data_IF_131433096714
#
_entry.id   IF_131433096714
#
_cell.length_a   1.000
_cell.length_b   1.000
_cell.length_c   1.000
_cell.angle_alpha   90.00
_cell.angle_beta   90.00
_cell.angle_gamma   90.00
#
_symmetry.space_group_name_H-M   'P 1'
#
loop_
_entity.id
_entity.type
_entity.pdbx_description
1 polymer ?
#
# COMPACT_ATOMS: atom_id res chain seq x y z
N UNK A 1 13.00 -6.80 29.24
CA UNK A 1 13.72 -8.36 28.49
C UNK A 1 14.58 -7.48 27.99
N UNK A 2 15.89 -7.17 27.96
CA UNK A 2 16.61 -6.59 27.06
C UNK A 2 16.85 -7.19 25.37
N UNK A 3 17.02 -6.05 24.49
CA UNK A 3 18.37 -6.72 23.83
C UNK A 3 17.74 -7.57 22.30
N UNK A 4 16.94 -6.97 21.33
CA UNK A 4 17.59 -7.50 20.02
C UNK A 4 18.03 -6.14 19.41
N UNK A 5 19.34 -4.99 19.55
CA UNK A 5 19.94 -4.33 18.79
C UNK A 5 20.72 -4.95 17.70
N UNK A 6 20.92 -3.87 16.46
CA UNK A 6 21.61 -4.12 15.58
C UNK A 6 21.85 -5.31 14.60
N UNK A 7 21.76 -5.49 13.87
CA UNK A 7 22.44 -7.14 12.78
C UNK A 7 21.99 -6.10 11.24
N UNK A 8 22.43 -4.28 11.17
CA UNK A 8 22.80 -4.46 9.75
C UNK A 8 24.07 -3.26 10.07
N UNK A 9 24.89 -3.91 9.99
CA UNK A 9 26.40 -2.99 10.39
C UNK A 9 26.87 -3.66 9.94
N UNK A 10 28.33 -3.70 9.46
CA UNK A 10 29.65 -4.39 9.49
C UNK A 10 30.07 -5.44 8.29
N UNK A 11 28.96 -5.65 7.29
CA UNK A 11 29.75 -6.61 6.28
C UNK A 11 30.02 -5.95 4.83
N UNK A 12 30.09 -4.82 4.90
CA UNK A 12 30.35 -3.72 3.46
C UNK A 12 31.40 -2.97 4.12
N UNK A 13 31.78 -3.03 4.81
CA UNK A 13 32.96 -2.07 5.16
C UNK A 13 34.75 -2.13 5.34
N UNK A 14 34.49 -3.81 4.74
CA UNK A 14 36.08 -4.14 5.38
C UNK A 14 36.50 -4.70 3.56
N UNK A 15 35.23 -5.06 2.81
CA UNK A 15 36.25 -5.40 1.84
C UNK A 15 36.26 -4.35 0.32
N UNK A 16 35.51 -3.02 0.11
CA UNK A 16 35.71 -1.43 -0.02
C UNK A 16 36.85 -1.01 -0.08
N UNK A 17 37.42 -0.97 1.18
CA UNK A 17 38.56 -0.22 1.64
C UNK A 17 40.19 -1.09 1.45
N UNK A 18 39.99 -2.20 1.72
CA UNK A 18 40.95 -3.13 1.32
C UNK A 18 41.55 -3.30 -0.17
N UNK A 19 40.76 -3.26 -1.08
CA UNK A 19 41.47 -3.60 -2.47
C UNK A 19 42.23 -2.28 -2.52
N UNK A 20 41.70 -1.50 -2.69
CA UNK A 20 42.31 0.25 -2.85
C UNK A 20 44.35 -0.09 -2.07
N UNK A 21 43.39 0.08 -0.95
CA UNK A 21 44.83 0.11 0.22
C UNK A 21 45.64 -1.05 -0.43
N UNK A 22 44.97 -2.63 -0.64
CA UNK A 22 45.93 -3.74 -1.43
C UNK A 22 46.05 -2.90 -2.66
N UNK A 23 45.55 -2.48 -3.53
CA UNK A 23 46.26 -2.37 -4.90
C UNK A 23 47.34 -1.20 -4.84
N UNK A 24 47.58 -0.34 -3.82
CA UNK A 24 48.23 0.81 -3.83
C UNK A 24 49.49 -0.47 -2.81
N UNK A 25 49.13 -0.65 -2.02
CA UNK A 25 50.52 -1.19 -1.04
C UNK A 25 51.06 -2.24 -2.32
N UNK A 26 50.51 -2.86 -2.83
CA UNK A 26 51.38 -3.86 -4.05
C UNK A 26 52.19 -2.98 -5.07
N UNK A 27 51.40 -2.31 -5.71
CA UNK A 27 51.96 -1.52 -6.42
C UNK A 27 53.40 -0.90 -6.48
N UNK A 28 53.31 -0.41 -4.90
CA UNK A 28 54.29 0.19 -3.89
C UNK A 28 55.37 -0.68 -4.04
N UNK A 29 54.89 -1.82 -3.51
CA UNK A 29 55.62 -3.03 -3.25
C UNK A 29 56.69 -3.19 -4.18
N UNK A 30 55.78 -3.55 -5.30
CA UNK A 30 56.67 -4.18 -6.84
C UNK A 30 57.06 -2.87 -7.19
N UNK A 31 57.13 -1.68 -7.12
CA UNK A 31 57.90 -0.17 -7.22
C UNK A 31 59.81 -0.77 -6.63
N UNK A 32 58.84 -0.79 -5.31
CA UNK A 32 60.06 -0.76 -4.12
C UNK A 32 60.76 -1.53 -4.42
N UNK A 33 60.26 -3.21 -4.53
CA UNK A 33 60.97 -4.32 -4.97
C UNK A 33 62.11 -4.34 -6.27
N UNK A 34 61.34 -3.77 -6.96
CA UNK A 34 61.78 -3.20 -8.54
C UNK A 34 63.27 -2.20 -8.80
N UNK A 35 63.41 -1.37 -7.26
CA UNK A 35 63.82 -0.50 -7.16
C UNK A 35 65.36 -1.12 -6.20
N UNK A 36 64.95 -1.72 -5.68
CA UNK A 36 65.68 -2.65 -4.94
C UNK A 36 66.43 -3.62 -5.17
N UNK A 37 66.21 -4.29 -6.42
CA UNK A 37 66.82 -5.44 -7.16
C UNK A 37 67.59 -4.80 -8.69
N UNK A 38 67.15 -3.41 -8.89
CA UNK A 38 68.45 -2.58 -9.55
C UNK A 38 69.27 -1.92 -9.26
N UNK A 39 68.93 -1.45 -7.83
CA UNK A 39 70.71 -1.24 -7.16
C UNK A 39 71.06 -2.33 -6.32
N UNK A 40 70.70 -3.71 -6.29
CA UNK A 40 71.55 -4.58 -5.70
C UNK A 40 72.26 -5.15 -7.20
N UNK A 41 72.04 -5.30 -8.56
CA UNK A 41 72.55 -5.39 -9.48
C UNK A 41 73.53 -4.71 -9.99
N UNK A 42 73.68 -3.31 -9.74
CA UNK A 42 74.69 -2.30 -10.29
C UNK A 42 74.66 -2.13 -11.68
N UNK A 43 73.55 -1.86 -12.17
CA UNK A 43 72.95 -1.96 -13.52
C UNK A 43 72.71 -0.36 -13.07
N UNK A 44 73.64 0.60 -13.48
CA UNK A 44 74.17 1.76 -13.72
C UNK A 44 74.01 1.84 -15.30
N UNK A 45 73.54 1.74 -16.07
CA UNK A 45 73.08 2.46 -17.48
C UNK A 45 71.97 3.08 -17.38
N UNK A 46 71.74 4.62 -17.95
CA UNK A 46 70.41 4.74 -18.17
C UNK A 46 69.10 4.05 -18.31
N UNK A 47 68.68 3.29 -17.70
CA UNK A 47 67.51 1.91 -18.03
C UNK A 47 66.08 2.17 -18.50
N UNK A 48 65.77 2.53 -19.11
CA UNK A 48 64.19 2.18 -19.83
C UNK A 48 63.61 1.33 -18.83
N UNK A 49 64.40 0.39 -18.13
CA UNK A 49 63.32 -0.99 -17.11
C UNK A 49 63.20 -0.10 -15.73
N UNK A 50 63.79 0.78 -15.40
CA UNK A 50 63.42 1.54 -14.22
C UNK A 50 62.21 2.78 -14.63
N UNK A 51 62.26 3.42 -16.07
CA UNK A 51 61.27 4.20 -16.02
C UNK A 51 60.21 3.40 -16.63
N UNK A 52 60.21 1.90 -17.14
CA UNK A 52 59.10 1.52 -17.24
C UNK A 52 58.57 0.58 -16.34
N UNK A 53 59.27 0.01 -15.26
CA UNK A 53 58.77 -0.30 -13.76
C UNK A 53 57.51 0.88 -12.88
N UNK A 54 58.34 2.25 -13.13
CA UNK A 54 57.18 3.35 -12.77
C UNK A 54 56.02 3.77 -13.11
N UNK A 55 56.73 3.53 -14.63
CA UNK A 55 54.89 3.99 -15.75
C UNK A 55 54.31 2.67 -15.78
N UNK A 56 54.44 1.22 -15.24
CA UNK A 56 54.04 0.06 -14.91
C UNK A 56 53.53 0.02 -13.62
N UNK A 57 53.72 0.72 -12.69
CA UNK A 57 53.23 0.61 -11.26
C UNK A 57 52.03 2.40 -11.13
N UNK A 58 52.20 3.38 -11.83
CA UNK A 58 51.52 4.25 -11.67
C UNK A 58 50.34 4.03 -13.16
N UNK A 59 50.66 3.18 -13.92
CA UNK A 59 49.37 2.32 -14.87
C UNK A 59 48.48 1.41 -14.18
N UNK A 60 48.92 0.93 -13.13
CA UNK A 60 47.98 -0.43 -12.59
C UNK A 60 47.53 0.77 -11.46
N UNK A 61 48.12 1.44 -10.77
CA UNK A 61 47.42 2.38 -9.58
C UNK A 61 45.86 3.13 -10.57
N UNK A 62 46.22 3.67 -11.71
CA UNK A 62 45.27 4.07 -12.15
C UNK A 62 43.74 3.14 -12.74
N UNK A 63 44.51 2.34 -13.42
CA UNK A 63 43.46 0.67 -13.72
C UNK A 63 42.96 0.68 -12.23
N UNK A 64 43.66 0.39 -11.45
CA UNK A 64 42.90 0.01 -9.98
C UNK A 64 42.02 1.19 -10.02
N UNK A 65 42.13 2.56 -9.65
CA UNK A 65 41.24 3.84 -9.36
C UNK A 65 39.98 3.49 -10.27
N UNK A 66 40.05 3.12 -11.35
CA UNK A 66 38.72 3.35 -12.78
C UNK A 66 37.94 2.22 -12.30
N UNK A 67 39.03 1.43 -12.32
CA UNK A 67 38.09 0.02 -11.76
C UNK A 67 37.35 0.12 -10.49
N UNK A 68 37.71 0.67 -9.45
CA UNK A 68 37.05 1.14 -8.19
C UNK A 68 35.49 2.25 -8.11
N UNK A 69 36.38 2.68 -9.19
CA UNK A 69 35.09 3.94 -9.26
C UNK A 69 33.78 3.64 -10.05
N UNK A 70 34.70 2.72 -10.88
CA UNK A 70 33.75 1.95 -12.19
C UNK A 70 32.42 1.33 -10.91
N UNK A 71 33.29 0.06 -10.47
CA UNK A 71 32.60 -0.58 -9.94
C UNK A 71 30.98 -0.03 -8.65
N UNK A 72 31.93 1.08 -7.83
CA UNK A 72 31.13 1.87 -6.36
C UNK A 72 30.00 2.77 -7.09
N UNK A 73 30.17 3.14 -8.50
CA UNK A 73 29.29 3.96 -9.61
C UNK A 73 28.17 2.81 -9.87
N UNK A 74 28.55 1.88 -10.28
CA UNK A 74 27.30 0.27 -10.89
C UNK A 74 26.57 -0.19 -9.49
N UNK A 75 27.40 -0.20 -8.15
CA UNK A 75 26.38 -0.69 -6.70
C UNK A 75 25.92 0.64 -6.65
N UNK A 76 26.44 1.84 -6.59
CA UNK A 76 25.39 2.58 -6.18
C UNK A 76 24.40 2.67 -7.42
N UNK A 77 24.58 2.86 -8.05
CA UNK A 77 23.17 2.96 -9.10
C UNK A 77 22.13 1.33 -9.34
N UNK A 78 22.56 0.27 -8.79
CA UNK A 78 21.88 -1.10 -8.22
C UNK A 78 21.21 -0.87 -6.99
N UNK A 79 21.76 -0.56 -5.98
CA UNK A 79 21.30 -0.19 -4.40
C UNK A 79 20.13 1.14 -4.90
N UNK A 80 20.14 2.25 -6.08
CA UNK A 80 19.35 3.10 -5.60
C UNK A 80 17.76 2.52 -6.82
N UNK A 81 18.53 1.80 -8.02
CA UNK A 81 17.41 0.94 -8.58
C UNK A 81 16.53 -0.06 -7.37
N UNK A 82 17.18 -0.71 -6.77
CA UNK A 82 16.09 -1.78 -5.68
C UNK A 82 15.51 -1.03 -4.81
N UNK A 83 16.23 0.50 -4.00
CA UNK A 83 14.63 1.43 -3.20
C UNK A 83 14.29 2.06 -4.16
N UNK A 84 14.22 2.06 -5.20
CA UNK A 84 13.32 2.86 -6.61
C UNK A 84 11.90 1.48 -6.55
N UNK A 85 12.68 0.19 -6.85
CA UNK A 85 11.31 -1.00 -6.85
C UNK A 85 10.73 -0.92 -5.82
N UNK A 86 11.53 -1.08 -4.59
CA UNK A 86 10.66 -1.45 -3.18
C UNK A 86 9.86 0.02 -2.75
N UNK A 87 10.00 1.18 -3.15
CA UNK A 87 9.29 2.31 -2.64
C UNK A 87 7.97 2.05 -3.71
N UNK A 88 8.37 1.80 -4.88
CA UNK A 88 7.12 1.48 -6.10
C UNK A 88 6.55 0.12 -5.57
N UNK A 89 6.74 -0.73 -5.52
CA UNK A 89 6.25 -1.79 -4.99
C UNK A 89 5.26 -1.76 -3.42
N UNK A 90 5.77 -0.96 -2.50
CA UNK A 90 4.98 -0.41 -1.65
C UNK A 90 4.15 0.55 -1.64
N UNK A 91 4.21 1.59 -2.65
CA UNK A 91 3.17 2.47 -3.10
C UNK A 91 2.11 1.84 -4.35
N UNK A 92 1.98 0.87 -4.43
CA UNK A 92 1.23 0.64 -5.06
C UNK A 92 0.69 -1.13 -3.66
N UNK A 93 1.09 -1.77 -3.14
CA UNK A 93 0.46 -2.14 -2.20
C UNK A 93 -0.43 -1.20 -1.35
N UNK A 94 0.23 -0.16 -1.23
CA UNK A 94 -0.34 1.01 -0.41
C UNK A 94 -2.22 1.79 -1.05
N UNK A 95 -2.10 1.76 -2.58
CA UNK A 95 -2.56 2.37 -3.19
C UNK A 95 -3.58 1.42 -3.44
N UNK A 96 -3.61 -0.04 -3.89
CA UNK A 96 -4.59 -0.87 -3.73
C UNK A 96 -5.15 -1.07 -2.80
N UNK A 97 -5.16 -1.44 -1.60
CA UNK A 97 -5.82 -1.37 -0.46
C UNK A 97 -6.53 0.27 -0.45
N UNK A 98 -6.32 1.23 -0.64
CA UNK A 98 -6.99 2.71 -1.06
C UNK A 98 -8.89 2.04 -2.27
N UNK A 99 -7.80 1.74 -2.81
CA UNK A 99 -9.00 1.37 -3.75
C UNK A 99 -9.82 0.22 -3.89
N UNK A 100 -9.52 -0.25 -2.40
CA UNK A 100 -10.72 -1.23 -1.65
C UNK A 100 -11.73 -0.69 -1.08
N UNK A 101 -10.87 0.36 0.29
CA UNK A 101 -11.85 0.67 0.74
C UNK A 101 -12.92 1.64 -0.06
N UNK A 102 -12.40 2.51 -1.32
CA UNK A 102 -13.27 3.29 -1.89
C UNK A 102 -14.17 2.40 -2.74
N UNK A 103 -13.80 1.29 -3.33
CA UNK A 103 -14.83 0.18 -3.71
C UNK A 103 -15.80 0.01 -2.63
N UNK A 104 -15.23 -0.36 -1.86
CA UNK A 104 -16.60 -0.96 -0.78
C UNK A 104 -17.13 -0.20 -0.21
N UNK A 105 -16.72 1.24 0.57
CA UNK A 105 -17.44 2.40 0.91
C UNK A 105 -18.56 2.99 -0.50
N UNK A 106 -18.19 2.41 -1.76
CA UNK A 106 -18.78 3.26 -2.71
C UNK A 106 -20.08 2.24 -2.96
N UNK A 107 -19.73 0.76 -3.24
CA UNK A 107 -21.03 -0.39 -3.26
C UNK A 107 -22.24 -0.36 -2.36
N UNK A 108 -21.65 0.07 -1.07
CA UNK A 108 -22.18 0.01 0.56
C UNK A 108 -23.21 1.45 -0.25
N UNK A 109 -22.10 3.08 -0.42
CA UNK A 109 -23.19 3.83 -0.31
C UNK A 109 -24.34 3.48 -1.34
N UNK A 110 -24.18 3.12 -2.63
CA UNK A 110 -25.12 2.41 -3.95
C UNK A 110 -26.43 2.04 -3.84
N UNK A 111 -25.98 0.63 -2.80
CA UNK A 111 -26.74 0.09 -2.16
C UNK A 111 -27.66 0.40 -1.33
N UNK A 112 -27.27 1.33 -0.17
CA UNK A 112 -28.53 2.37 0.40
C UNK A 112 -28.85 3.71 0.07
N UNK A 113 -28.65 3.97 -0.96
CA UNK A 113 -29.44 5.23 -1.13
C UNK A 113 -29.99 4.73 -2.79
N UNK A 114 -29.93 3.57 -3.40
CA UNK A 114 -30.58 2.98 -4.23
C UNK A 114 -32.07 2.48 -3.84
N UNK A 115 -33.32 3.18 -4.62
CA UNK A 115 -34.79 2.98 -4.06
C UNK A 115 -34.94 1.67 -4.94
N UNK A 116 -34.48 2.06 -6.16
CA UNK A 116 -35.12 0.59 -7.02
C UNK A 116 -35.08 -0.91 -6.76
N UNK A 117 -34.06 -1.07 -5.71
CA UNK A 117 -33.77 -2.55 -5.63
C UNK A 117 -34.92 -3.34 -4.59
N UNK A 118 -34.63 -4.57 -4.68
CA UNK A 118 -36.06 -5.50 -4.31
C UNK A 118 -35.14 -6.15 -3.03
N UNK A 119 -33.91 -5.18 -2.63
CA UNK A 119 -33.39 -5.77 -1.39
C UNK A 119 -33.45 -4.49 0.24
N UNK A 120 -35.07 -4.47 0.09
CA UNK A 120 -35.48 -3.53 1.07
C UNK A 120 -36.25 -4.19 2.06
N UNK A 121 -36.14 -3.88 3.27
CA UNK A 121 -37.35 -4.04 4.01
C UNK A 121 -38.26 -3.16 4.00
N UNK A 122 -39.46 -3.30 3.82
CA UNK A 122 -40.69 -2.23 3.96
C UNK A 122 -41.45 -2.76 5.18
N UNK A 123 -41.85 -1.43 6.30
CA UNK A 123 -42.74 -1.97 7.43
C UNK A 123 -43.32 -0.65 7.28
N UNK A 124 -44.22 -0.59 8.34
CA UNK A 124 -45.27 0.19 8.46
C UNK A 124 -45.08 0.93 10.37
N UNK A 125 -44.70 2.48 10.50
CA UNK A 125 -44.64 2.55 11.74
C UNK A 125 -45.96 3.83 11.93
N UNK A 126 -46.89 3.02 12.55
CA UNK A 126 -48.40 4.03 12.59
C UNK A 126 -49.06 4.13 10.84
N UNK A 127 -49.30 5.62 10.57
CA UNK A 127 -49.21 5.55 9.51
C UNK A 127 -48.01 6.11 8.31
N UNK A 128 -47.18 5.86 8.69
CA UNK A 128 -45.74 6.10 8.12
C UNK A 128 -44.75 5.01 7.53
N UNK A 129 -44.89 4.74 6.10
CA UNK A 129 -44.43 3.87 5.27
C UNK A 129 -42.54 3.80 5.30
N UNK A 130 -41.85 3.24 5.53
CA UNK A 130 -40.45 3.02 5.75
C UNK A 130 -39.79 2.19 5.26
N UNK A 131 -38.60 2.44 4.49
CA UNK A 131 -37.93 0.99 4.14
C UNK A 131 -36.69 1.36 4.67
N UNK A 132 -35.41 0.21 4.78
CA UNK A 132 -34.56 -0.03 5.07
C UNK A 132 -33.55 -1.43 4.49
N UNK A 133 -32.50 -0.90 3.83
CA UNK A 133 -31.75 -1.69 2.67
C UNK A 133 -31.21 -3.10 3.61
N UNK A 134 -31.36 -3.88 2.54
CA UNK A 134 -30.94 -5.61 3.58
C UNK A 134 -29.30 -5.17 3.19
N UNK A 135 -28.59 -5.72 4.71
CA UNK A 135 -27.04 -5.57 4.34
C UNK A 135 -26.55 -6.45 3.31
N UNK A 136 -26.13 -6.09 2.69
CA UNK A 136 -25.10 -6.86 1.32
C UNK A 136 -24.52 -7.79 1.95
N UNK A 137 -24.85 -9.02 1.12
CA UNK A 137 -23.93 -9.96 2.08
C UNK A 137 -22.28 -10.18 1.29
N UNK A 138 -21.34 -10.70 2.03
CA UNK A 138 -20.25 -11.00 1.57
C UNK A 138 -19.03 -10.36 2.63
N UNK A 139 -17.92 -11.29 2.81
CA UNK A 139 -16.61 -10.74 3.37
C UNK A 139 -16.47 -9.79 3.14
N UNK A 140 -16.67 -8.38 3.85
CA UNK A 140 -15.35 -7.07 3.80
C UNK A 140 -14.28 -7.10 4.78
N UNK A 141 -13.05 -7.31 4.27
CA UNK A 141 -12.11 -8.06 5.43
C UNK A 141 -11.51 -6.41 5.70
N UNK A 142 -11.41 -6.34 6.65
CA UNK A 142 -10.80 -4.94 7.63
C UNK A 142 -9.21 -4.84 6.93
N UNK A 143 -9.69 -3.46 6.06
CA UNK A 143 -7.79 -3.36 5.55
C UNK A 143 -7.35 -2.65 6.41
N UNK A 144 -6.15 -3.13 6.68
CA UNK A 144 -5.05 -2.07 7.79
C UNK A 144 -3.49 -1.95 6.72
N UNK A 145 -3.73 -0.60 7.18
CA UNK A 145 -2.36 -0.17 6.41
C UNK A 145 -1.20 -0.79 7.52
N UNK A 146 0.47 -1.09 6.66
CA UNK A 146 1.29 -1.29 7.86
C UNK A 146 2.19 -0.36 7.79
N UNK A 147 2.85 -0.19 8.41
CA UNK A 147 3.60 0.93 8.65
C UNK A 147 4.84 1.79 7.82
N UNK A 148 5.10 0.41 6.67
CA UNK A 148 5.63 0.88 5.69
C UNK A 148 4.97 1.58 4.42
N UNK A 149 3.99 0.83 4.54
CA UNK A 149 2.60 1.13 3.72
C UNK A 149 2.52 2.82 3.98
N UNK A 150 1.93 3.51 5.14
CA UNK A 150 1.53 4.49 5.74
C UNK A 150 3.14 5.12 5.62
N UNK A 151 4.33 5.10 6.26
CA UNK A 151 5.51 6.01 5.84
C UNK A 151 5.51 6.13 3.62
N UNK A 152 5.12 4.94 3.15
CA UNK A 152 4.98 5.73 1.46
C UNK A 152 4.89 7.58 1.73
N UNK A 153 3.76 7.88 1.88
CA UNK A 153 3.47 9.24 2.45
C UNK A 153 5.10 10.17 2.25
N UNK A 154 5.62 9.72 3.46
CA UNK A 154 6.64 10.73 3.50
C UNK A 154 8.07 10.42 2.58
N UNK A 155 7.97 9.10 2.32
CA UNK A 155 8.80 8.35 1.15
C UNK A 155 8.37 9.29 -0.15
N UNK A 156 7.35 9.83 -0.83
CA UNK A 156 6.89 10.24 -1.69
C UNK A 156 6.84 11.72 -1.33
N UNK A 157 7.09 12.56 -0.54
CA UNK A 157 7.61 14.14 0.27
C UNK A 157 6.44 14.44 -0.12
N UNK A 158 5.04 13.27 0.54
CA UNK A 158 4.02 14.08 0.59
C UNK A 158 3.47 13.96 2.19
N UNK A 159 3.03 14.73 3.07
CA UNK A 159 2.65 14.51 3.96
C UNK A 159 1.19 14.81 4.06
N UNK A 160 0.47 15.04 3.29
CA UNK A 160 -1.14 14.96 3.29
C UNK A 160 -1.28 13.51 2.18
N UNK A 161 -0.39 12.94 1.69
CA UNK A 161 -0.47 11.22 1.77
C UNK A 161 -0.51 10.62 2.81
N UNK A 162 1.00 11.16 3.48
CA UNK A 162 0.76 10.20 4.73
C UNK A 162 -0.32 10.39 5.69
N UNK A 163 -0.84 11.36 6.06
CA UNK A 163 -2.18 11.58 6.78
C UNK A 163 -3.43 11.28 6.35
N UNK A 164 -3.33 10.98 4.73
CA UNK A 164 -4.97 10.35 3.89
C UNK A 164 -4.24 8.58 4.53
N UNK A 165 -3.47 8.19 4.09
CA UNK A 165 -3.44 6.92 4.99
C UNK A 165 -3.67 6.23 5.91
N UNK A 166 -3.30 7.31 6.82
CA UNK A 166 -3.64 7.29 8.50
C UNK A 166 -5.05 6.96 9.05
N UNK A 167 -5.65 8.04 7.95
CA UNK A 167 -7.20 8.73 8.03
C UNK A 167 -7.94 6.92 7.89
N UNK A 168 -7.78 6.95 6.48
CA UNK A 168 -8.63 5.36 5.43
C UNK A 168 -7.98 4.11 6.62
N UNK A 169 -7.15 4.19 7.34
CA UNK A 169 -6.81 2.93 8.67
C UNK A 169 -8.27 2.95 9.21
N UNK A 170 -8.72 4.48 9.94
CA UNK A 170 -9.04 4.69 11.02
C UNK A 170 -10.58 4.98 10.13
N UNK A 171 -10.84 5.21 9.15
CA UNK A 171 -12.14 4.92 8.14
C UNK A 171 -12.56 3.43 7.91
N UNK A 172 -11.68 2.17 7.13
CA UNK A 172 -11.84 0.90 7.53
C UNK A 172 -12.45 0.49 8.58
N UNK A 173 -11.64 0.84 9.39
CA UNK A 173 -11.51 0.10 11.07
C UNK A 173 -13.36 0.48 11.33
N UNK A 174 -13.81 2.06 11.32
CA UNK A 174 -14.88 2.18 11.61
C UNK A 174 -16.17 1.74 10.57
N UNK A 175 -15.84 1.33 9.36
CA UNK A 175 -16.85 1.26 8.06
C UNK A 175 -16.94 -0.33 8.29
N UNK A 176 -16.02 -1.37 9.11
CA UNK A 176 -15.71 -2.97 8.81
C UNK A 176 -16.89 -2.85 10.55
N UNK A 177 -16.72 -2.14 11.18
CA UNK A 177 -17.32 -2.55 12.66
C UNK A 177 -19.16 -2.05 12.47
N UNK A 178 -18.94 -0.55 11.40
CA UNK A 178 -20.45 -0.28 11.44
C UNK A 178 -21.75 -1.07 10.65
N UNK A 179 -20.43 -1.70 9.43
CA UNK A 179 -21.27 -2.85 8.80
C UNK A 179 -21.48 -4.13 9.77
N UNK A 180 -20.74 -4.56 10.22
CA UNK A 180 -20.84 -5.68 11.18
C UNK A 180 -21.88 -5.42 12.40
N UNK A 181 -21.77 -4.35 13.09
CA UNK A 181 -23.48 -4.08 13.72
C UNK A 181 -24.50 -4.10 12.96
N UNK A 182 -24.59 -3.29 11.96
CA UNK A 182 -25.87 -3.21 11.16
C UNK A 182 -26.21 -4.68 10.66
N UNK A 183 -25.56 -5.45 10.24
CA UNK A 183 -25.73 -7.20 9.62
C UNK A 183 -26.21 -8.00 10.94
N UNK A 184 -25.79 -7.73 11.87
CA UNK A 184 -26.20 -8.40 13.13
C UNK A 184 -27.51 -8.07 13.73
N UNK A 185 -27.33 -6.80 13.48
CA UNK A 185 -28.52 -6.11 14.28
C UNK A 185 -30.22 -6.69 12.83
N UNK A 186 -29.88 -6.27 11.68
CA UNK A 186 -30.63 -7.07 10.60
C UNK A 186 -30.99 -8.49 10.81
N UNK A 187 -30.11 -9.39 10.89
CA UNK A 187 -30.19 -10.84 11.32
C UNK A 187 -31.19 -11.43 12.51
N UNK A 188 -30.64 -10.13 13.46
CA UNK A 188 -31.50 -10.98 14.92
C UNK A 188 -33.05 -10.51 14.91
N UNK A 189 -33.00 -9.41 14.47
CA UNK A 189 -34.44 -8.50 13.50
C UNK A 189 -35.18 -9.63 12.80
N UNK A 190 -34.42 -10.18 12.10
CA UNK A 190 -35.19 -10.76 10.98
C UNK A 190 -35.36 -12.84 11.58
N UNK A 191 -34.88 -12.95 12.27
CA UNK A 191 -34.54 -13.98 13.39
C UNK A 191 -36.10 -14.12 14.06
N UNK A 192 -36.06 -12.66 14.93
CA UNK A 192 -37.08 -12.52 16.08
C UNK A 192 -38.42 -12.85 15.10
N UNK A 193 -38.63 -12.27 14.31
CA UNK A 193 -39.41 -11.73 13.15
C UNK A 193 -40.24 -12.68 12.37
N UNK A 194 -39.26 -13.72 12.25
CA UNK A 194 -39.48 -14.81 11.66
C UNK A 194 -39.96 -15.94 12.60
N UNK A 195 -39.35 -15.89 13.69
CA UNK A 195 -39.45 -17.34 14.65
C UNK A 195 -41.48 -16.51 15.55
N UNK A 196 -41.81 -15.35 15.28
CA UNK A 196 -43.26 -15.05 15.70
C UNK A 196 -44.30 -14.96 14.45
N UNK A 197 -44.09 -14.54 13.71
CA UNK A 197 -44.74 -14.83 12.50
C UNK A 197 -45.62 -15.92 11.76
N UNK A 198 -46.76 -16.14 11.72
CA UNK A 198 -47.50 -17.05 10.59
C UNK A 198 -46.52 -16.04 9.31
N UNK A 199 -46.17 -17.31 8.95
CA UNK A 199 -45.42 -17.06 7.36
C UNK A 199 -46.43 -17.67 6.06
N UNK A 200 -47.08 -16.30 5.41
CA UNK A 200 -47.85 -16.79 4.41
C UNK A 200 -46.53 -16.41 3.35
N UNK A 201 -46.64 -17.44 2.56
CA UNK A 201 -44.85 -17.14 1.76
C UNK A 201 -46.06 -16.97 -0.17
N UNK A 202 -46.24 -16.07 -0.20
CA UNK A 202 -47.03 -15.67 -2.21
C UNK A 202 -45.75 -15.56 -2.62
N UNK A 203 -45.02 -16.14 -3.37
CA UNK A 203 -44.02 -16.07 -4.53
C UNK A 203 -42.65 -15.38 -3.60
N UNK A 204 -42.00 -14.36 -4.32
CA UNK A 204 -40.76 -14.30 -3.88
C UNK A 204 -40.58 -12.96 -2.94
N UNK A 205 -41.99 -12.63 -2.55
CA UNK A 205 -42.73 -11.40 -1.60
C UNK A 205 -42.89 -12.51 -0.29
N UNK A 206 -41.95 -11.91 0.97
CA UNK A 206 -42.54 -12.61 2.07
C UNK A 206 -43.41 -11.27 2.82
N UNK A 207 -44.70 -11.59 2.76
CA UNK A 207 -45.52 -10.77 3.63
C UNK A 207 -45.71 -11.11 5.27
N UNK A 208 -45.32 -10.68 6.06
CA UNK A 208 -45.59 -11.40 7.12
C UNK A 208 -46.21 -10.11 8.27
N UNK A 209 -47.72 -9.98 8.84
CA UNK A 209 -47.43 -9.63 9.43
C UNK A 209 -47.43 -10.27 11.15
N UNK A 210 -45.86 -9.73 11.40
CA UNK A 210 -45.39 -10.14 12.64
C UNK A 210 -45.51 -8.65 13.41
N UNK A 211 -46.05 -9.00 14.76
CA UNK A 211 -45.80 -7.99 15.94
C UNK A 211 -44.57 -7.80 16.25
N UNK A 212 -43.84 -6.82 16.44
CA UNK A 212 -42.08 -6.58 16.49
C UNK A 212 -42.18 -6.20 17.62
N UNK A 213 -41.00 -6.30 18.03
CA UNK A 213 -40.82 -5.78 19.44
C UNK A 213 -40.31 -4.39 19.56
N UNK A 214 -41.06 -3.33 19.73
CA UNK A 214 -40.61 -1.67 19.52
C UNK A 214 -39.13 -1.31 19.56
N UNK A 215 -38.44 -2.34 20.58
CA UNK A 215 -36.75 -1.78 20.66
C UNK A 215 -36.01 -2.37 19.82
N UNK A 216 -36.32 -3.63 18.87
CA UNK A 216 -35.65 -4.34 17.89
C UNK A 216 -35.62 -2.90 16.66
N UNK A 217 -36.88 -2.80 16.81
CA UNK A 217 -37.11 -2.25 15.00
C UNK A 217 -36.10 -0.87 15.70
N UNK A 218 -36.35 0.25 16.77
CA UNK A 218 -35.45 0.77 16.98
C UNK A 218 -34.02 0.75 16.57
N UNK A 219 -33.24 -0.50 17.64
CA UNK A 219 -32.24 -0.23 17.22
C UNK A 219 -31.74 -0.88 16.44
N UNK A 220 -32.35 -1.56 15.22
CA UNK A 220 -32.04 -1.46 13.64
C UNK A 220 -32.02 -0.39 13.03
N UNK A 221 -32.97 0.51 13.27
CA UNK A 221 -33.56 2.26 12.64
C UNK A 221 -32.32 2.59 13.30
N UNK A 222 -31.79 2.45 14.22
CA UNK A 222 -30.26 3.11 14.75
C UNK A 222 -29.14 3.17 14.32
N UNK A 223 -28.80 1.37 13.74
CA UNK A 223 -27.37 0.70 13.69
C UNK A 223 -27.44 1.42 12.01
N UNK A 224 -28.74 1.48 11.50
CA UNK A 224 -29.21 1.53 9.97
C UNK A 224 -28.52 3.66 10.12
N UNK A 225 -29.07 4.01 10.08
CA UNK A 225 -29.00 5.38 10.34
C UNK A 225 -27.61 6.07 11.02
N UNK A 226 -26.50 5.36 11.53
CA UNK A 226 -25.39 5.62 11.75
C UNK A 226 -24.38 4.70 10.45
N UNK A 227 -24.82 3.45 10.10
CA UNK A 227 -24.43 3.02 8.88
C UNK A 227 -24.39 3.96 7.26
N UNK A 228 -25.46 4.57 7.30
CA UNK A 228 -25.54 6.11 6.36
C UNK A 228 -25.12 6.67 6.79
N UNK A 229 -25.18 7.59 7.15
CA UNK A 229 -24.64 9.01 7.94
C UNK A 229 -23.31 8.60 8.14
N UNK A 230 -22.66 7.34 8.70
CA UNK A 230 -20.81 7.59 7.77
C UNK A 230 -20.51 7.69 6.72
N UNK A 231 -21.72 6.30 5.53
CA UNK A 231 -20.65 6.08 4.13
C UNK A 231 -21.39 7.63 3.51
N UNK A 232 -22.60 8.63 4.06
CA UNK A 232 -22.23 9.85 3.29
C UNK A 232 -21.38 11.01 3.41
N UNK A 233 -20.48 10.76 4.79
CA UNK A 233 -19.67 11.60 5.42
C UNK A 233 -18.22 11.54 4.32
N UNK A 234 -18.13 10.06 4.74
CA UNK A 234 -16.85 9.42 4.04
C UNK A 234 -16.33 9.42 2.36
N UNK A 235 -17.68 8.80 2.38
CA UNK A 235 -17.53 8.83 0.46
C UNK A 235 -16.51 9.85 -0.04
N UNK A 236 -17.05 10.76 -0.08
CA UNK A 236 -16.36 11.53 -0.57
C UNK A 236 -14.84 12.16 -0.12
N UNK A 237 -14.25 11.73 1.27
CA UNK A 237 -12.97 11.95 1.99
C UNK A 237 -12.08 10.79 1.12
N UNK A 238 -12.77 9.63 0.81
CA UNK A 238 -12.27 8.53 0.57
C UNK A 238 -11.07 8.63 -1.07
N UNK A 239 -12.89 9.31 -1.66
CA UNK A 239 -12.41 9.42 -3.36
C UNK A 239 -11.50 10.63 -3.10
N UNK A 240 -11.62 11.36 -2.33
CA UNK A 240 -10.56 12.61 -2.26
C UNK A 240 -8.96 12.02 -2.12
N UNK A 241 -8.97 11.40 -1.08
CA UNK A 241 -7.39 10.83 -0.50
C UNK A 241 -7.10 9.54 -1.85
N UNK A 242 -8.40 9.13 -2.66
CA UNK A 242 -7.69 8.33 -3.61
C UNK A 242 -7.03 8.68 -4.66
N UNK A 243 -7.67 10.44 -5.35
CA UNK A 243 -7.47 11.05 -6.36
C UNK A 243 -6.52 11.86 -5.93
N UNK A 244 -5.86 12.71 -4.83
CA UNK A 244 -4.63 12.59 -4.50
C UNK A 244 -3.36 11.67 -4.56
N UNK A 245 -3.67 10.19 -4.37
CA UNK A 245 -2.78 9.46 -4.13
C UNK A 245 -2.66 8.90 -5.36
N UNK A 246 -3.06 9.06 -6.62
CA UNK A 246 -3.17 8.82 -7.56
C UNK A 246 -2.37 9.71 -8.81
N UNK A 247 -2.74 10.96 -8.27
CA UNK A 247 -2.05 12.06 -8.94
C UNK A 247 -0.58 12.22 -8.47
N UNK A 248 -0.14 11.71 -6.85
CA UNK A 248 1.02 11.60 -7.18
C UNK A 248 2.09 10.08 -7.55
N UNK A 249 1.59 9.34 -6.98
CA UNK A 249 1.91 8.15 -7.90
C UNK A 249 2.56 8.83 -9.68
N UNK A 250 1.20 9.25 -10.19
CA UNK A 250 1.59 9.76 -11.63
C UNK A 250 2.87 10.71 -11.57
N UNK A 251 2.84 11.29 -10.77
CA UNK A 251 3.80 12.43 -10.44
C UNK A 251 5.18 11.49 -10.31
N UNK A 252 5.36 10.82 -9.29
CA UNK A 252 6.56 10.34 -8.88
C UNK A 252 6.99 9.29 -9.87
N UNK A 253 6.34 8.39 -10.56
CA UNK A 253 6.85 7.00 -11.58
C UNK A 253 6.04 7.65 -12.65
N UNK A 254 5.80 8.51 -12.92
CA UNK A 254 5.47 8.68 -14.84
C UNK A 254 4.81 7.43 -15.48
N UNK A 255 3.69 6.74 -14.95
CA UNK A 255 2.63 6.25 -14.72
C UNK A 255 1.41 6.24 -15.17
N UNK A 256 0.61 6.05 -16.07
CA UNK A 256 -0.97 6.85 -16.22
C UNK A 256 -2.01 5.74 -15.34
N UNK A 257 -2.23 5.99 -14.74
CA UNK A 257 -3.21 5.32 -13.67
C UNK A 257 -4.53 4.96 -14.59
N UNK A 258 -5.18 4.81 -15.03
CA UNK A 258 -6.31 4.62 -15.57
C UNK A 258 -7.34 3.63 -14.35
N UNK A 259 -8.41 4.13 -13.76
CA UNK A 259 -9.31 3.59 -12.72
C UNK A 259 -11.04 3.88 -13.56
N UNK A 260 -11.67 2.33 -13.80
CA UNK A 260 -12.73 2.03 -14.40
C UNK A 260 -13.47 2.46 -13.26
N UNK A 261 -13.47 3.27 -12.42
CA UNK A 261 -15.01 3.50 -11.45
C UNK A 261 -16.25 3.12 -12.24
N UNK A 262 -16.76 1.89 -11.85
CA UNK A 262 -18.15 1.83 -13.06
C UNK A 262 -19.11 2.40 -12.09
N UNK A 263 -19.38 3.55 -11.97
CA UNK A 263 -20.46 4.98 -11.73
C UNK A 263 -21.92 4.69 -12.25
N UNK A 264 -22.11 3.99 -13.16
CA UNK A 264 -22.98 3.68 -14.08
C UNK A 264 -23.75 2.59 -13.16
N UNK A 265 -24.92 2.44 -12.56
CA UNK A 265 -25.64 1.00 -12.67
C UNK A 265 -25.70 0.96 -14.35
N UNK A 266 -25.48 -0.02 -14.56
CA UNK A 266 -25.60 -0.79 -16.08
C UNK A 266 -26.85 -0.20 -16.30
N UNK A 267 -27.15 0.75 -17.61
CA UNK A 267 -28.04 0.85 -18.26
C UNK A 267 -27.72 -0.66 -18.87
N UNK A 268 -28.87 -1.95 -18.74
CA UNK A 268 -29.03 -3.04 -19.24
C UNK A 268 -30.06 -2.12 -20.42
N UNK A 269 -29.09 -2.20 -21.78
CA UNK A 269 -29.47 -1.72 -23.05
C UNK A 269 -31.10 -2.66 -23.03
N UNK A 270 -32.00 -2.18 -23.26
CA UNK A 270 -33.11 -2.48 -23.68
C UNK A 270 -32.61 -3.61 -24.95
N UNK A 271 -32.37 -4.42 -24.94
CA UNK A 271 -32.42 -5.97 -26.31
C UNK A 271 -33.61 -6.42 -25.87
N UNK A 272 -34.66 -5.60 -26.60
CA UNK A 272 -35.92 -6.55 -26.74
C UNK A 272 -35.26 -7.83 -27.38
#
# INVERSE_FOLDING_TARGET
>A
MAGVARGIGVKASLLDRGYLALGVVIGFSVTLVSVLLVEHLHIISSNETIVGAIVGGVLSGLVTLFAVTIGTYFDNNRAEQERYLSLEAEAFSAYSKVTDILDDITKQYRHHFDSTSSLRLHYSKGSEKKSLAKPLQGKSEKIRFTTDEKSVGLKLKSIVIFNDLNNLDAISETFHFLREEYGRRYFDFQKSTFETGKLEIEGRNVSSDAKVHPLDLIGLEDASEQFKSFLFKTQHEVREAHRRYTEALETHFGKRFEFEILDSPSQSKNMY
#
